data_IF_093226381915
#
_entry.id   IF_093226381915
#
_cell.length_a   1.000
_cell.length_b   1.000
_cell.length_c   1.000
_cell.angle_alpha   90.00
_cell.angle_beta   90.00
_cell.angle_gamma   90.00
#
_symmetry.space_group_name_H-M   'P 1'
#
loop_
_entity.id
_entity.type
_entity.pdbx_description
1 polymer ?
#
# COMPACT_ATOMS: atom_id res chain seq x y z
N UNK A 1 -3.85 0.32 20.48
CA UNK A 1 -2.84 0.62 19.27
C UNK A 1 -3.97 0.29 17.84
N UNK A 2 -4.33 0.89 16.17
CA UNK A 2 -4.64 0.24 15.15
C UNK A 2 -4.09 -0.36 15.19
N UNK A 3 -4.50 -1.65 14.75
CA UNK A 3 -3.46 -2.75 14.70
C UNK A 3 -2.16 -2.18 12.82
N UNK A 4 -3.44 -1.86 12.24
CA UNK A 4 -3.07 -0.86 11.05
C UNK A 4 -1.62 -0.23 10.97
N UNK A 5 -1.68 0.99 11.72
CA UNK A 5 -0.72 2.00 11.69
C UNK A 5 0.60 1.87 12.08
N UNK A 6 0.91 0.74 13.41
CA UNK A 6 1.86 -0.08 13.47
C UNK A 6 1.91 -1.06 12.60
N UNK A 7 1.67 -1.73 11.33
CA UNK A 7 1.77 -2.44 10.59
C UNK A 7 2.83 -1.20 9.32
N UNK A 8 1.81 -0.60 9.08
CA UNK A 8 2.19 0.47 8.03
C UNK A 8 4.04 1.35 8.27
N UNK A 9 3.81 1.49 9.85
CA UNK A 9 5.10 2.13 10.35
C UNK A 9 6.49 1.39 10.50
N UNK A 10 5.93 -0.50 10.59
CA UNK A 10 6.95 -1.56 10.95
C UNK A 10 7.78 -1.62 9.36
N UNK A 11 6.58 -1.98 8.30
CA UNK A 11 7.12 -1.95 6.61
C UNK A 11 7.79 -0.60 6.15
N UNK A 12 7.59 0.62 7.02
CA UNK A 12 8.74 1.45 6.37
C UNK A 12 9.46 1.37 7.25
N UNK A 13 10.03 1.34 8.45
CA UNK A 13 11.13 0.65 9.28
C UNK A 13 12.12 -0.65 8.46
N UNK A 14 11.23 -1.55 8.11
CA UNK A 14 12.10 -2.79 7.76
C UNK A 14 12.46 -2.66 6.36
N UNK A 15 11.50 -1.48 5.86
CA UNK A 15 12.64 -1.25 4.21
C UNK A 15 13.68 -0.90 4.52
N UNK A 16 13.26 0.69 5.24
CA UNK A 16 14.94 1.83 5.20
C UNK A 16 15.71 0.70 6.04
N UNK A 17 15.57 -0.07 7.23
CA UNK A 17 16.86 -0.91 7.56
C UNK A 17 17.44 -1.92 6.50
N UNK A 18 16.82 -2.30 5.65
CA UNK A 18 16.89 -3.31 4.28
C UNK A 18 17.93 -2.32 3.62
N UNK A 19 17.56 -1.23 3.22
CA UNK A 19 17.78 -0.02 2.10
C UNK A 19 19.25 0.08 2.75
N UNK A 20 19.74 0.52 3.95
CA UNK A 20 20.98 0.84 4.75
C UNK A 20 21.76 -0.18 4.81
N UNK A 21 21.62 -1.41 4.86
CA UNK A 21 22.28 -2.78 4.92
C UNK A 21 22.68 -2.89 3.85
N UNK A 22 21.81 -2.82 2.52
CA UNK A 22 22.21 -2.87 0.84
C UNK A 22 22.98 -2.07 0.39
N UNK A 23 23.18 -0.88 0.81
CA UNK A 23 23.72 0.56 0.15
C UNK A 23 25.30 0.51 1.10
N UNK A 24 25.35 -0.36 2.59
CA UNK A 24 27.12 -0.49 3.00
C UNK A 24 27.60 -1.54 2.29
N UNK A 25 27.25 -2.95 1.89
CA UNK A 25 27.81 -4.05 1.08
C UNK A 25 28.33 -3.39 -0.58
N UNK A 26 27.77 -2.17 -1.04
CA UNK A 26 28.37 -1.43 -2.09
C UNK A 26 29.61 -1.02 -2.14
N UNK A 27 29.63 -0.56 -1.26
CA UNK A 27 30.81 0.54 -0.81
C UNK A 27 31.90 -0.14 -0.25
N UNK A 28 31.65 -1.49 0.57
CA UNK A 28 32.89 -2.47 -0.02
C UNK A 28 33.45 -3.14 -0.70
N UNK A 29 32.93 -2.95 -1.65
CA UNK A 29 33.68 -3.46 -3.15
C UNK A 29 34.49 -2.39 -3.62
N UNK A 30 34.40 -1.39 -4.08
CA UNK A 30 34.89 -0.44 -4.59
C UNK A 30 36.69 0.10 -4.07
N UNK A 31 37.26 -1.22 -3.64
CA UNK A 31 38.92 -0.77 -3.68
C UNK A 31 39.70 -2.05 -3.35
N UNK A 32 40.13 -2.68 -4.69
CA UNK A 32 40.92 -3.43 -4.89
C UNK A 32 41.57 -3.59 -6.30
N UNK A 33 42.14 -3.12 -7.14
CA UNK A 33 42.52 -2.79 -8.28
C UNK A 33 42.82 -4.34 -9.39
N UNK A 34 42.98 -3.80 -10.71
CA UNK A 34 43.26 -4.68 -11.73
C UNK A 34 44.50 -5.44 -11.22
N UNK A 35 44.01 -7.05 -11.71
CA UNK A 35 45.58 -7.34 -12.27
C UNK A 35 44.57 -8.99 -12.50
N UNK A 36 45.24 -9.55 -13.68
CA UNK A 36 45.15 -10.26 -14.40
C UNK A 36 45.33 -12.33 -13.82
N UNK A 37 44.37 -13.04 -14.61
CA UNK A 37 44.37 -14.68 -14.62
C UNK A 37 43.94 -15.64 -13.39
N UNK A 38 43.09 -16.78 -14.25
CA UNK A 38 42.44 -17.64 -14.14
C UNK A 38 43.56 -18.85 -13.12
N UNK A 39 42.90 -19.42 -12.26
CA UNK A 39 42.72 -20.47 -12.55
C UNK A 39 41.60 -21.02 -11.06
N UNK A 40 41.10 -22.89 -11.25
CA UNK A 40 39.89 -23.59 -10.55
C UNK A 40 40.24 -23.58 -9.12
N UNK A 41 39.88 -23.50 -8.53
CA UNK A 41 39.08 -24.42 -7.03
C UNK A 41 38.54 -23.85 -6.26
N UNK A 42 38.08 -25.18 -5.60
CA UNK A 42 36.40 -24.82 -4.42
C UNK A 42 37.29 -24.13 -3.19
N UNK A 43 36.43 -23.01 -2.64
CA UNK A 43 35.94 -23.29 -1.03
C UNK A 43 35.04 -21.92 -1.01
N UNK A 44 33.50 -22.46 -0.74
CA UNK A 44 32.51 -21.44 -0.74
C UNK A 44 32.77 -20.66 0.61
N UNK A 45 32.82 -19.33 0.25
CA UNK A 45 33.19 -18.16 1.25
C UNK A 45 32.05 -18.68 2.12
N UNK A 46 31.48 -18.63 3.17
CA UNK A 46 30.61 -18.69 4.15
C UNK A 46 29.55 -17.18 4.17
N UNK A 47 28.38 -17.19 3.60
CA UNK A 47 27.96 -16.12 3.87
C UNK A 47 27.80 -15.08 4.67
N UNK A 48 28.51 -14.51 5.26
CA UNK A 48 29.08 -13.13 6.11
C UNK A 48 27.44 -12.53 6.13
N UNK A 49 26.14 -12.70 5.85
CA UNK A 49 24.81 -11.45 5.68
C UNK A 49 24.02 -12.60 7.19
N UNK A 50 23.35 -10.91 7.62
CA UNK A 50 22.49 -11.48 8.75
C UNK A 50 21.27 -12.52 8.35
N UNK A 51 21.07 -13.33 8.72
CA UNK A 51 20.06 -14.53 8.66
C UNK A 51 18.78 -13.62 7.96
N UNK A 52 17.93 -13.83 7.32
CA UNK A 52 16.72 -13.44 6.86
C UNK A 52 15.66 -13.11 8.03
N UNK A 53 15.84 -14.46 8.83
CA UNK A 53 14.74 -15.03 10.09
C UNK A 53 15.24 -13.58 10.86
N UNK A 54 16.73 -13.31 11.63
CA UNK A 54 17.30 -12.45 12.69
C UNK A 54 16.84 -10.95 12.13
N UNK A 55 16.81 -10.70 10.73
CA UNK A 55 16.72 -9.43 10.25
C UNK A 55 14.77 -9.27 10.71
N UNK A 56 14.57 -10.41 10.61
CA UNK A 56 12.80 -9.80 10.62
C UNK A 56 12.50 -9.62 11.98
N UNK A 57 13.03 -10.51 12.88
CA UNK A 57 13.15 -10.71 14.47
C UNK A 57 13.34 -8.95 14.57
N UNK A 58 14.81 -8.64 14.38
CA UNK A 58 15.31 -7.44 14.62
C UNK A 58 14.29 -6.42 14.66
N UNK A 59 14.00 -5.77 13.42
CA UNK A 59 13.45 -4.89 12.58
C UNK A 59 12.10 -5.08 13.83
N UNK A 60 11.10 -6.01 13.82
CA UNK A 60 9.80 -5.92 14.76
C UNK A 60 10.24 -5.79 16.01
N UNK A 61 11.23 -5.71 16.78
CA UNK A 61 11.77 -5.22 18.54
C UNK A 61 12.00 -4.01 17.69
N UNK A 62 12.87 -3.27 16.89
CA UNK A 62 12.75 -2.38 16.67
C UNK A 62 11.76 -1.25 16.54
N UNK A 63 10.68 -1.72 15.62
CA UNK A 63 9.40 -1.20 15.40
C UNK A 63 8.19 -0.81 16.32
N UNK A 64 8.30 -1.74 17.32
CA UNK A 64 7.51 -1.94 18.81
C UNK A 64 7.78 -0.96 19.45
N UNK A 65 9.37 -0.87 19.96
CA UNK A 65 9.94 -0.07 21.19
C UNK A 65 9.99 1.81 20.40
N UNK A 66 10.26 1.56 19.18
CA UNK A 66 10.20 3.07 18.73
C UNK A 66 8.55 2.96 18.64
N UNK A 67 7.74 2.61 18.32
CA UNK A 67 5.97 2.79 17.20
C UNK A 67 5.58 3.41 18.80
N UNK A 68 5.65 2.39 19.85
CA UNK A 68 5.16 2.27 21.30
C UNK A 68 5.66 3.96 21.93
N UNK A 69 6.50 3.92 21.84
CA UNK A 69 7.44 5.42 22.60
C UNK A 69 7.19 7.05 21.80
N UNK A 70 6.66 6.91 20.63
CA UNK A 70 6.17 8.19 20.00
C UNK A 70 4.57 8.94 20.68
N UNK A 71 4.41 10.04 20.61
CA UNK A 71 3.52 10.67 20.73
C UNK A 71 2.10 10.30 20.10
N UNK A 72 1.10 10.00 20.99
CA UNK A 72 -0.42 9.18 20.48
C UNK A 72 -0.61 9.95 19.13
N UNK A 73 -0.45 10.86 18.95
CA UNK A 73 -1.49 12.03 17.77
C UNK A 73 -0.67 11.22 16.75
N UNK A 74 0.77 11.04 16.80
CA UNK A 74 1.46 10.44 15.54
C UNK A 74 1.34 9.27 15.46
N UNK A 75 1.22 7.70 16.58
CA UNK A 75 0.05 7.22 16.33
C UNK A 75 -0.77 6.49 15.67
N UNK A 76 -1.34 7.51 16.05
CA UNK A 76 -3.11 7.21 15.92
C UNK A 76 -3.15 8.54 14.21
N UNK A 77 -2.60 9.01 13.55
CA UNK A 77 -2.27 9.63 12.49
C UNK A 77 -3.65 8.65 11.12
N UNK A 78 -4.39 9.73 10.40
CA UNK A 78 -5.30 9.61 9.42
C UNK A 78 -5.39 10.44 8.41
N UNK A 79 -5.92 10.07 7.31
CA UNK A 79 -6.24 11.37 6.76
C UNK A 79 -7.17 12.29 7.44
N UNK A 80 -8.13 11.41 7.81
CA UNK A 80 -9.34 12.25 8.58
C UNK A 80 -8.77 13.09 9.55
N UNK A 81 -8.35 12.29 10.43
CA UNK A 81 -7.69 13.30 11.68
C UNK A 81 -6.88 14.58 11.58
N UNK A 82 -5.84 14.28 10.11
CA UNK A 82 -5.58 15.36 9.26
C UNK A 82 -6.32 16.70 9.00
N UNK A 83 -7.25 16.48 7.92
CA UNK A 83 -8.60 17.41 7.66
C UNK A 83 -9.06 17.70 9.17
N UNK A 84 -9.38 17.21 9.86
CA UNK A 84 -10.07 17.56 11.31
C UNK A 84 -9.05 18.96 11.81
N UNK A 85 -8.18 19.00 11.70
CA UNK A 85 -7.45 19.84 12.79
C UNK A 85 -6.09 20.53 11.84
N UNK A 86 -6.24 21.78 11.57
CA UNK A 86 -5.46 22.45 11.06
C UNK A 86 -4.05 22.90 11.31
N UNK A 87 -3.85 22.70 12.61
CA UNK A 87 -2.84 22.82 13.20
C UNK A 87 -1.52 21.59 13.05
N UNK A 88 -2.47 20.65 13.58
CA UNK A 88 -1.83 19.23 13.11
C UNK A 88 -2.04 18.94 11.56
N UNK A 89 -2.09 19.59 10.81
CA UNK A 89 -2.04 19.54 9.09
C UNK A 89 -0.87 20.03 8.89
N UNK A 90 -0.34 21.10 9.44
CA UNK A 90 1.00 21.98 9.34
C UNK A 90 2.06 21.51 9.72
N UNK A 91 1.57 20.81 11.23
CA UNK A 91 2.80 19.93 11.42
C UNK A 91 3.18 18.28 11.24
N UNK A 92 2.03 18.20 10.58
CA UNK A 92 2.76 16.64 9.79
C UNK A 92 3.24 16.66 8.18
N UNK A 93 3.39 18.20 7.31
CA UNK A 93 3.22 18.53 6.54
C UNK A 93 4.69 17.74 5.79
N UNK A 94 5.10 17.37 4.72
CA UNK A 94 6.02 16.88 4.61
C UNK A 94 6.64 17.70 3.10
N UNK A 95 8.20 18.16 3.30
CA UNK A 95 9.19 17.61 4.35
C UNK A 95 9.01 17.87 5.61
N UNK A 96 9.12 16.90 6.16
CA UNK A 96 9.46 17.33 7.99
C UNK A 96 10.17 18.19 8.18
N UNK A 97 9.75 19.41 9.04
CA UNK A 97 11.15 20.30 9.80
C UNK A 97 11.71 19.69 10.64
N UNK A 98 13.11 20.08 10.94
CA UNK A 98 14.43 19.66 11.57
C UNK A 98 13.64 19.52 13.06
N UNK A 99 13.00 20.60 13.75
CA UNK A 99 12.05 20.77 15.05
C UNK A 99 11.32 19.73 15.58
N UNK A 100 10.21 19.23 13.56
CA UNK A 100 9.79 18.06 14.17
C UNK A 100 10.20 16.49 14.14
N UNK A 101 11.01 16.76 13.42
CA UNK A 101 12.07 15.60 13.45
C UNK A 101 13.26 15.53 15.01
N UNK A 102 13.33 16.45 15.24
CA UNK A 102 14.32 16.49 16.57
C UNK A 102 13.02 15.90 17.51
N UNK A 103 11.65 16.96 17.83
CA UNK A 103 10.98 16.34 18.76
C UNK A 103 10.66 14.70 18.50
N UNK A 104 10.39 13.84 17.57
CA UNK A 104 10.21 12.65 17.57
C UNK A 104 11.45 11.92 17.76
N UNK A 105 12.37 12.32 17.53
CA UNK A 105 13.62 11.71 17.51
C UNK A 105 14.19 11.84 19.33
N UNK A 106 13.78 12.62 20.20
CA UNK A 106 13.63 12.69 21.64
C UNK A 106 12.80 11.37 21.80
N UNK A 107 12.13 11.26 21.64
CA UNK A 107 10.76 10.00 21.72
C UNK A 107 11.47 8.60 21.93
N UNK A 108 12.92 8.66 21.73
CA UNK A 108 13.13 7.22 21.00
C UNK A 108 13.91 6.96 22.34
N UNK A 109 13.94 5.67 22.87
CA UNK A 109 14.24 5.00 23.82
C UNK A 109 15.66 4.97 23.35
N UNK A 110 17.12 5.06 24.54
CA UNK A 110 18.83 5.17 24.22
C UNK A 110 19.23 3.91 23.41
N UNK A 111 18.44 2.77 24.04
CA UNK A 111 19.16 1.59 23.98
C UNK A 111 19.13 1.16 22.41
N UNK A 112 18.08 1.81 21.80
CA UNK A 112 17.58 1.72 19.99
C UNK A 112 18.88 2.39 19.05
N UNK A 113 19.41 3.97 19.89
CA UNK A 113 20.26 4.41 19.41
C UNK A 113 21.18 3.83 19.69
N UNK A 114 21.65 2.60 20.71
CA UNK A 114 23.25 1.89 20.49
C UNK A 114 22.93 0.77 19.60
N UNK A 115 21.63 -0.11 19.77
CA UNK A 115 21.73 -1.55 18.97
C UNK A 115 21.83 -0.85 16.88
N UNK A 116 21.07 0.37 16.34
CA UNK A 116 21.31 0.65 15.11
C UNK A 116 22.62 1.08 15.07
N UNK A 117 23.63 1.31 15.92
CA UNK A 117 24.69 1.95 15.65
C UNK A 117 26.09 0.88 15.31
N UNK A 118 25.44 -0.27 16.31
CA UNK A 118 25.65 -1.73 16.78
C UNK A 118 25.56 -2.33 15.58
N UNK A 119 24.56 -2.57 14.58
CA UNK A 119 24.09 -3.10 13.32
C UNK A 119 24.87 -2.00 12.35
N UNK A 120 25.41 -1.10 12.12
CA UNK A 120 25.97 -0.18 11.71
C UNK A 120 25.08 0.59 10.68
N UNK A 121 23.72 0.43 11.15
CA UNK A 121 22.66 1.23 10.44
C UNK A 121 22.77 3.14 10.71
N UNK A 122 23.45 3.40 11.87
CA UNK A 122 24.25 4.76 12.12
C UNK A 122 25.73 4.99 12.44
N UNK A 123 25.97 5.50 11.67
CA UNK A 123 27.50 5.79 11.54
C UNK A 123 28.19 7.32 12.19
N UNK A 124 27.90 7.77 13.10
CA UNK A 124 28.58 9.08 13.67
C UNK A 124 29.84 9.69 13.09
N UNK A 125 30.57 10.47 12.40
CA UNK A 125 28.94 11.57 12.50
C UNK A 125 28.39 11.51 11.28
N UNK A 126 28.93 10.85 10.19
CA UNK A 126 28.25 10.91 8.74
C UNK A 126 26.58 10.30 8.62
N UNK A 127 25.94 9.68 10.02
CA UNK A 127 25.07 9.71 9.78
C UNK A 127 24.54 9.83 11.93
N UNK A 128 22.98 10.01 11.91
CA UNK A 128 22.71 10.19 13.01
C UNK A 128 21.07 9.33 13.31
N UNK A 129 20.47 9.69 14.44
CA UNK A 129 19.24 8.80 14.51
C UNK A 129 18.67 9.93 13.45
N UNK A 130 18.04 11.09 13.14
CA UNK A 130 17.69 11.87 13.29
C UNK A 130 17.46 11.44 11.38
N UNK A 131 18.70 11.65 10.56
CA UNK A 131 18.82 10.96 9.17
C UNK A 131 18.42 9.47 8.90
N UNK A 132 18.52 8.66 9.99
CA UNK A 132 18.03 7.13 9.86
C UNK A 132 16.35 7.40 10.00
N UNK A 133 15.49 7.84 10.44
CA UNK A 133 14.61 8.09 10.90
C UNK A 133 13.67 8.94 10.31
N UNK A 134 14.51 9.66 9.66
CA UNK A 134 13.43 10.92 8.68
C UNK A 134 13.02 9.76 7.58
N UNK A 135 13.66 9.08 6.94
CA UNK A 135 12.91 8.41 5.63
C UNK A 135 11.60 7.64 6.28
N UNK A 136 11.58 6.83 7.45
CA UNK A 136 10.75 6.22 8.08
C UNK A 136 9.84 6.96 8.64
N UNK A 137 9.59 8.16 8.98
CA UNK A 137 8.54 8.53 9.41
C UNK A 137 8.13 9.34 8.29
N UNK A 138 8.91 10.20 7.15
CA UNK A 138 7.94 10.03 5.97
C UNK A 138 7.21 9.30 4.94
N UNK A 139 8.09 8.64 5.59
CA UNK A 139 7.24 7.55 4.56
C UNK A 139 5.77 6.71 5.41
N UNK A 140 6.08 6.66 6.41
CA UNK A 140 4.83 6.42 7.46
C UNK A 140 3.71 7.27 7.56
N UNK A 141 4.11 8.54 7.95
CA UNK A 141 3.14 9.77 7.66
C UNK A 141 2.54 9.68 6.33
N UNK A 142 3.35 9.87 5.11
CA UNK A 142 2.79 9.60 3.35
C UNK A 142 1.69 8.52 3.11
N UNK A 143 1.87 7.63 3.85
CA UNK A 143 0.93 6.01 4.13
C UNK A 143 0.02 6.15 5.05
N UNK A 144 -0.26 6.59 5.74
CA UNK A 144 -1.67 6.56 6.98
C UNK A 144 -2.05 8.11 6.33
N UNK A 145 -1.89 8.87 5.49
CA UNK A 145 -2.30 10.49 5.20
C UNK A 145 -2.51 10.15 4.28
N UNK A 146 -2.49 9.55 3.30
CA UNK A 146 -2.79 9.18 1.51
C UNK A 146 -4.52 9.27 1.41
N UNK A 147 -4.95 10.02 1.02
CA UNK A 147 -6.20 9.74 0.92
C UNK A 147 -6.87 8.81 0.49
N UNK A 148 -7.76 7.85 1.05
CA UNK A 148 -8.15 6.63 0.62
C UNK A 148 -8.61 6.94 -1.09
N UNK A 149 -8.14 6.03 -1.95
CA UNK A 149 -8.46 5.69 -3.35
C UNK A 149 -9.65 6.36 -3.51
N UNK A 150 -10.53 7.07 -4.33
CA UNK A 150 -11.62 7.45 -4.46
C UNK A 150 -12.49 6.75 -4.58
N UNK A 151 -12.56 5.41 -4.98
CA UNK A 151 -12.69 4.06 -5.50
C UNK A 151 -13.22 3.60 -3.93
N UNK A 152 -12.30 3.58 -2.83
CA UNK A 152 -12.59 2.87 -1.64
C UNK A 152 -14.34 3.56 -0.55
N UNK A 153 -14.14 4.68 -1.19
CA UNK A 153 -15.40 5.32 -0.66
C UNK A 153 -16.95 4.77 -1.19
N UNK A 154 -16.62 4.36 -2.15
CA UNK A 154 -17.86 3.90 -2.71
C UNK A 154 -18.15 2.21 -2.74
N UNK A 155 -17.01 1.40 -2.36
CA UNK A 155 -17.00 -0.01 -2.24
C UNK A 155 -18.00 -0.22 -0.89
N UNK A 156 -18.87 -1.35 -1.46
CA UNK A 156 -20.01 -1.88 -0.95
C UNK A 156 -19.57 -3.24 -0.41
N UNK A 157 -20.12 -3.55 0.41
CA UNK A 157 -20.08 -4.88 1.33
C UNK A 157 -20.77 -6.27 0.42
N UNK A 158 -21.92 -5.80 -0.46
CA UNK A 158 -22.57 -6.73 -1.01
C UNK A 158 -22.36 -6.66 -2.72
N UNK A 159 -22.52 -7.93 -3.73
CA UNK A 159 -22.49 -7.91 -4.60
C UNK A 159 -23.85 -7.09 -5.30
N UNK A 160 -23.61 -5.94 -6.25
CA UNK A 160 -25.12 -4.76 -6.22
C UNK A 160 -25.86 -5.73 -7.45
N UNK A 161 -25.55 -7.02 -8.15
CA UNK A 161 -26.67 -7.54 -8.93
C UNK A 161 -26.87 -8.56 -8.23
N UNK A 162 -26.45 -9.10 -7.31
CA UNK A 162 -26.92 -10.37 -6.69
C UNK A 162 -27.08 -10.46 -5.43
N UNK A 163 -26.74 -9.37 -4.53
CA UNK A 163 -26.56 -8.82 -3.44
C UNK A 163 -26.03 -9.92 -2.33
N UNK A 164 -25.14 -10.95 -2.76
CA UNK A 164 -24.81 -11.22 -1.51
C UNK A 164 -23.58 -10.72 -1.10
N UNK A 165 -23.81 -10.90 0.32
CA UNK A 165 -22.42 -9.79 0.93
C UNK A 165 -21.21 -10.56 1.93
N UNK A 166 -21.68 -12.07 1.77
CA UNK A 166 -20.54 -13.57 2.01
C UNK A 166 -19.67 -13.68 0.84
N UNK A 167 -19.68 -13.17 -0.01
CA UNK A 167 -18.88 -12.85 -1.17
C UNK A 167 -17.33 -11.66 -1.87
N UNK A 168 -16.14 -12.01 -2.09
CA UNK A 168 -15.44 -11.07 -2.48
C UNK A 168 -16.12 -9.74 -3.68
N UNK A 169 -16.21 -8.73 -3.14
CA UNK A 169 -16.56 -7.69 -4.42
C UNK A 169 -15.50 -7.29 -5.29
N UNK A 170 -15.49 -6.85 -6.46
CA UNK A 170 -14.58 -6.75 -7.26
C UNK A 170 -14.93 -5.12 -8.05
N UNK A 171 -13.81 -4.41 -8.28
CA UNK A 171 -14.16 -2.96 -8.73
C UNK A 171 -14.81 -3.00 -10.14
N UNK A 172 -15.75 -2.92 -10.88
CA UNK A 172 -16.01 -3.33 -12.60
C UNK A 172 -16.25 -1.43 -12.71
N UNK A 173 -15.78 -1.26 -13.80
CA UNK A 173 -16.39 -0.57 -14.96
C UNK A 173 -17.64 -0.33 -15.78
N UNK A 174 -18.76 0.31 -15.67
CA UNK A 174 -19.79 0.13 -15.99
C UNK A 174 -19.55 0.68 -17.25
N UNK A 175 -18.91 1.71 -17.64
CA UNK A 175 -18.56 1.84 -19.30
C UNK A 175 -16.92 1.44 -19.29
N UNK A 176 -17.05 0.55 -19.73
CA UNK A 176 -15.66 -0.36 -19.99
C UNK A 176 -14.92 0.48 -20.86
N UNK A 177 -13.28 1.15 -19.94
CA UNK A 177 -11.87 1.88 -20.53
C UNK A 177 -11.95 1.74 -21.69
N UNK A 178 -11.53 1.05 -22.15
CA UNK A 178 -11.30 0.55 -23.58
C UNK A 178 -12.20 1.46 -24.62
N UNK A 179 -13.18 1.74 -24.54
CA UNK A 179 -14.14 2.26 -25.41
C UNK A 179 -14.32 3.96 -24.71
N UNK A 180 -13.71 4.34 -23.81
CA UNK A 180 -14.43 5.49 -23.44
C UNK A 180 -13.40 6.85 -24.43
N UNK A 181 -12.39 6.44 -24.95
CA UNK A 181 -12.37 7.35 -26.36
C UNK A 181 -13.07 7.54 -27.25
N UNK A 182 -13.73 6.45 -27.12
CA UNK A 182 -15.25 5.94 -28.42
C UNK A 182 -16.16 6.74 -28.14
N UNK A 183 -16.46 6.91 -26.71
CA UNK A 183 -17.74 7.14 -26.10
C UNK A 183 -18.03 8.47 -26.17
N UNK A 184 -16.89 9.39 -25.95
CA UNK A 184 -16.39 10.59 -26.31
C UNK A 184 -17.13 11.42 -27.78
N UNK A 185 -15.71 10.27 -28.52
CA UNK A 185 -15.89 10.81 -30.04
C UNK A 185 -17.18 10.87 -30.43
N UNK A 186 -18.32 9.73 -30.45
CA UNK A 186 -19.41 9.42 -30.58
C UNK A 186 -20.82 10.39 -29.81
N UNK A 187 -20.11 11.16 -28.53
CA UNK A 187 -21.14 11.79 -27.93
C UNK A 187 -22.51 10.67 -27.14
N UNK A 188 -21.66 9.43 -26.99
CA UNK A 188 -23.03 8.89 -26.17
C UNK A 188 -22.87 9.20 -24.66
N UNK A 189 -22.13 9.62 -23.96
CA UNK A 189 -22.09 10.36 -22.53
C UNK A 189 -20.98 11.20 -22.45
N UNK A 190 -21.46 11.68 -21.24
CA UNK A 190 -20.42 12.80 -20.62
C UNK A 190 -18.99 12.28 -20.16
N UNK A 191 -18.02 13.24 -20.26
CA UNK A 191 -16.74 12.71 -19.39
C UNK A 191 -17.27 12.24 -18.03
N UNK A 192 -18.05 12.96 -17.10
CA UNK A 192 -18.04 12.44 -15.93
C UNK A 192 -18.43 11.09 -15.36
N UNK A 193 -18.72 10.80 -16.88
CA UNK A 193 -19.97 9.14 -16.46
C UNK A 193 -19.08 8.30 -16.58
N UNK A 194 -18.17 8.42 -17.13
CA UNK A 194 -16.94 7.26 -17.65
C UNK A 194 -16.20 6.36 -16.63
N UNK A 195 -16.18 7.26 -15.42
CA UNK A 195 -15.49 6.33 -14.18
C UNK A 195 -16.65 6.07 -13.75
N UNK A 196 -18.04 5.47 -13.68
CA UNK A 196 -19.35 5.07 -13.08
C UNK A 196 -18.49 3.76 -12.89
N UNK A 197 -18.74 3.29 -11.62
CA UNK A 197 -17.94 1.82 -10.76
C UNK A 197 -19.29 1.11 -10.53
N UNK A 198 -18.82 -0.34 -10.76
CA UNK A 198 -19.92 -1.04 -9.78
C UNK A 198 -19.22 -2.13 -8.92
N UNK A 199 -20.24 -2.88 -7.88
CA UNK A 199 -19.17 -3.33 -6.86
C UNK A 199 -19.42 -5.20 -7.03
N UNK A 200 -18.72 -5.91 -8.04
CA UNK A 200 -19.24 -6.81 -8.29
C UNK A 200 -18.63 -8.38 -7.83
N UNK A 201 -19.07 -9.89 -7.11
CA UNK A 201 -18.89 -10.50 -7.06
C UNK A 201 -18.14 -11.24 -8.61
N UNK A 202 -16.97 -12.08 -8.33
CA UNK A 202 -16.29 -12.30 -9.26
C UNK A 202 -17.52 -13.02 -10.45
N UNK A 203 -18.45 -13.91 -9.98
CA UNK A 203 -19.25 -14.61 -11.02
C UNK A 203 -20.06 -13.55 -11.77
N UNK A 204 -20.84 -12.23 -10.84
CA UNK A 204 -21.48 -11.60 -11.82
C UNK A 204 -20.65 -10.63 -12.70
N UNK A 205 -19.27 -10.49 -12.30
CA UNK A 205 -18.09 -9.65 -12.97
C UNK A 205 -18.09 -10.68 -14.36
N UNK A 206 -17.64 -11.54 -14.04
CA UNK A 206 -17.63 -12.31 -15.54
C UNK A 206 -18.81 -12.76 -16.15
N UNK A 207 -20.23 -12.63 -15.55
CA UNK A 207 -21.55 -12.89 -16.39
C UNK A 207 -21.36 -11.27 -17.08
N UNK A 208 -21.38 -10.39 -16.62
CA UNK A 208 -21.77 -9.04 -17.41
C UNK A 208 -20.65 -9.15 -18.78
N UNK A 209 -19.80 -9.58 -18.66
CA UNK A 209 -18.54 -9.08 -19.64
C UNK A 209 -18.80 -10.17 -20.57
N UNK A 210 -19.69 -11.58 -20.60
CA UNK A 210 -20.21 -12.50 -21.35
C UNK A 210 -21.40 -11.82 -21.79
N UNK A 211 -22.45 -11.12 -21.08
CA UNK A 211 -23.65 -11.20 -21.47
C UNK A 211 -23.53 -10.14 -23.04
N UNK A 212 -23.01 -9.04 -23.33
CA UNK A 212 -22.81 -7.87 -24.05
C UNK A 212 -21.67 -7.34 -24.43
N UNK A 213 -20.98 -6.86 -25.70
CA UNK A 213 -19.65 -6.81 -25.77
C UNK A 213 -19.91 -5.09 -25.50
N UNK A 214 -18.26 -4.79 -25.17
CA UNK A 214 -17.65 -3.27 -24.45
C UNK A 214 -18.84 -2.27 -24.95
N UNK A 215 -18.65 -2.22 -26.71
CA UNK A 215 -19.86 -0.79 -26.99
C UNK A 215 -21.51 -1.43 -26.95
N UNK A 216 -21.65 -2.14 -26.64
CA UNK A 216 -23.12 -2.76 -26.00
C UNK A 216 -23.28 -2.01 -24.59
N UNK A 217 -22.42 -2.49 -23.61
CA UNK A 217 -22.41 -2.46 -22.43
C UNK A 217 -22.42 -0.52 -22.32
N UNK A 218 -21.27 -0.21 -23.06
CA UNK A 218 -21.21 1.32 -22.91
C UNK A 218 -23.02 2.22 -23.09
N UNK A 219 -23.63 2.01 -24.47
CA UNK A 219 -24.65 1.84 -25.09
C UNK A 219 -25.58 1.89 -24.48
N UNK A 220 -25.74 1.16 -23.60
CA UNK A 220 -27.20 0.42 -23.30
C UNK A 220 -27.19 -0.06 -22.21
N UNK A 221 -25.92 -1.03 -21.69
CA UNK A 221 -25.88 -0.86 -20.21
C UNK A 221 -24.75 -0.27 -19.20
N UNK A 222 -24.79 0.70 -19.31
CA UNK A 222 -24.21 1.63 -18.23
C UNK A 222 -24.52 1.70 -17.05
N UNK A 223 -25.25 1.35 -16.28
CA UNK A 223 -25.93 1.76 -15.02
C UNK A 223 -26.05 0.31 -14.74
N UNK A 224 -26.14 0.32 -13.20
CA UNK A 224 -26.33 -1.17 -12.50
C UNK A 224 -27.57 -1.83 -12.47
N UNK A 225 -28.76 -0.47 -12.46
CA UNK A 225 -30.37 -0.67 -12.94
C UNK A 225 -30.57 -0.39 -14.05
N UNK A 226 -29.96 -0.68 -15.57
CA UNK A 226 -30.07 -1.08 -16.60
C UNK A 226 -29.63 -2.36 -17.18
N UNK A 227 -28.46 -2.80 -16.40
CA UNK A 227 -27.95 -3.84 -16.16
C UNK A 227 -28.89 -5.46 -15.66
N UNK A 228 -29.73 -4.66 -14.30
CA UNK A 228 -30.45 -5.17 -13.85
C UNK A 228 -32.15 -5.07 -14.77
N UNK A 229 -32.23 -5.03 -15.41
CA UNK A 229 -33.42 -4.59 -16.41
C UNK A 229 -33.17 -5.69 -17.32
N UNK A 230 -32.05 -6.45 -17.51
CA UNK A 230 -31.71 -7.36 -18.50
C UNK A 230 -32.41 -8.90 -18.34
N UNK A 231 -33.42 -9.43 -18.79
CA UNK A 231 -34.54 -10.51 -18.96
C UNK A 231 -33.04 -11.91 -18.08
N UNK A 232 -32.44 -11.73 -18.47
CA UNK A 232 -30.77 -13.03 -19.01
C UNK A 232 -30.15 -12.69 -17.25
N UNK A 233 -30.02 -11.19 -16.75
CA UNK A 233 -29.13 -11.06 -15.73
C UNK A 233 -30.31 -11.07 -14.72
N UNK A 234 -31.33 -11.03 -14.79
CA UNK A 234 -32.70 -11.47 -13.72
C UNK A 234 -32.55 -13.03 -13.38
N UNK A 235 -32.55 -13.43 -14.40
CA UNK A 235 -32.40 -15.22 -14.18
C UNK A 235 -31.26 -15.41 -13.30
N UNK A 236 -29.95 -14.81 -14.17
CA UNK A 236 -28.53 -15.52 -13.42
C UNK A 236 -28.89 -14.68 -11.77
N UNK A 237 -28.94 -13.30 -11.83
CA UNK A 237 -28.99 -13.25 -9.96
C UNK A 237 -30.21 -13.75 -9.19
N UNK A 238 -30.91 -14.14 -9.47
CA UNK A 238 -31.79 -15.18 -8.92
C UNK A 238 -31.36 -16.38 -8.82
N UNK A 239 -30.60 -16.70 -9.39
CA UNK A 239 -29.85 -18.22 -9.48
C UNK A 239 -28.89 -18.07 -8.13
N UNK A 240 -27.99 -17.27 -9.02
CA UNK A 240 -26.45 -16.98 -8.21
C UNK A 240 -26.72 -16.60 -6.77
N UNK A 241 -27.39 -15.78 -6.60
CA UNK A 241 -27.58 -15.53 -5.16
C UNK A 241 -27.95 -16.23 -4.32
N UNK A 242 -28.45 -17.60 -5.00
CA UNK A 242 -28.91 -18.78 -3.80
C UNK A 242 -27.30 -19.90 -3.89
N UNK A 243 -26.47 -19.70 -4.43
CA UNK A 243 -25.15 -20.55 -4.62
C UNK A 243 -24.03 -20.17 -3.75
N UNK A 244 -23.63 -21.11 -2.68
CA UNK A 244 -22.92 -20.91 -1.76
C UNK A 244 -21.93 -22.15 -2.02
N UNK A 245 -20.79 -21.34 -2.64
CA UNK A 245 -19.56 -22.21 -3.11
C UNK A 245 -18.86 -22.19 -1.87
N UNK A 246 -18.14 -23.44 -1.61
CA UNK A 246 -17.05 -23.38 -0.63
C UNK A 246 -16.15 -23.05 -1.34
N UNK A 247 -15.35 -22.33 -0.27
CA UNK A 247 -13.48 -22.56 -0.71
C UNK A 247 -13.06 -23.53 -0.98
N UNK A 248 -12.22 -23.71 -2.02
CA UNK A 248 -11.47 -25.20 -2.02
C UNK A 248 -10.23 -24.76 -2.00
#
# INVERSE_FOLDING_TARGET
>A
MTTHNFDVFSDCLCSNVVEKLTDGTKKTLKRSSLGKKTRQNESDPEQSGPDPSELADFSDYLATDIFSSLPEKFQALSHQALRDDIENSDKWSLPLTLTVLEELSAHLPEDIHDSLTAYGLIEPPKSDMQSFMAPVFSGYISAVTTPPPKWAETRTKACEICERDWVPVTYHHLIPKQVHAKVLKRNWHEEHRLNSVAWLCRACHSFVHRMASNEELARKWYTVDLICQRGDIQKWSQWVGRIRWKKT
#
